data_IF_790183450962
#
_entry.id   IF_790183450962
#
_cell.length_a   1.000
_cell.length_b   1.000
_cell.length_c   1.000
_cell.angle_alpha   90.00
_cell.angle_beta   90.00
_cell.angle_gamma   90.00
#
_symmetry.space_group_name_H-M   'P 1'
#
loop_
_entity.id
_entity.type
_entity.pdbx_description
1 polymer ?
#
# COMPACT_ATOMS: atom_id res chain seq x y z
N UNK A 1 -77.03 -1.85 17.41
CA UNK A 1 -75.70 -0.95 18.22
C UNK A 1 -74.63 -2.42 18.26
N UNK A 2 -73.58 -1.16 18.58
CA UNK A 2 -73.18 -1.06 17.23
C UNK A 2 -71.46 -1.86 16.77
N UNK A 3 -70.93 -1.45 15.35
CA UNK A 3 -69.30 -1.15 15.83
C UNK A 3 -68.27 -2.11 16.59
N UNK A 4 -67.96 -3.34 15.46
CA UNK A 4 -66.58 -3.89 15.57
C UNK A 4 -65.76 -3.74 14.36
N UNK A 5 -66.20 -2.74 13.54
CA UNK A 5 -64.80 -2.27 12.40
C UNK A 5 -63.60 -2.84 12.44
N UNK A 6 -63.33 -4.36 12.36
CA UNK A 6 -62.53 -4.56 11.89
C UNK A 6 -61.31 -4.03 11.05
N UNK A 7 -60.95 -3.13 11.22
CA UNK A 7 -59.81 -2.26 10.59
C UNK A 7 -58.75 -3.59 9.98
N UNK A 8 -58.73 -3.90 8.86
CA UNK A 8 -57.89 -4.60 8.02
C UNK A 8 -57.23 -3.29 7.41
N UNK A 9 -56.22 -2.87 8.50
CA UNK A 9 -55.16 -2.23 7.82
C UNK A 9 -54.38 -2.99 6.88
N UNK A 10 -53.69 -1.81 5.34
CA UNK A 10 -53.58 -1.86 4.87
C UNK A 10 -52.15 -3.38 4.48
N UNK A 11 -51.95 -3.86 5.28
CA UNK A 11 -50.81 -4.73 5.32
C UNK A 11 -51.66 -6.12 6.06
N UNK A 12 -51.57 -7.08 5.10
CA UNK A 12 -51.94 -8.38 5.77
C UNK A 12 -51.31 -9.07 6.54
N UNK A 13 -52.54 -10.31 6.74
CA UNK A 13 -52.25 -10.73 8.23
C UNK A 13 -50.52 -11.28 8.91
N UNK A 14 -50.19 -11.26 9.73
CA UNK A 14 -48.79 -11.71 10.27
C UNK A 14 -48.35 -13.65 10.38
N UNK A 15 -47.36 -13.91 9.16
CA UNK A 15 -47.10 -15.17 9.06
C UNK A 15 -47.02 -15.84 10.76
N UNK A 16 -47.60 -16.62 10.88
CA UNK A 16 -47.69 -17.52 11.78
C UNK A 16 -46.32 -18.10 12.03
N UNK A 17 -45.45 -18.78 12.89
CA UNK A 17 -44.27 -19.37 12.44
C UNK A 17 -44.85 -20.92 12.36
N UNK A 18 -44.34 -21.30 11.01
CA UNK A 18 -44.65 -22.85 10.31
C UNK A 18 -43.53 -23.67 11.38
N UNK A 19 -43.44 -24.39 11.99
CA UNK A 19 -42.90 -25.54 12.31
C UNK A 19 -41.83 -26.30 11.69
N UNK A 20 -42.87 -26.66 10.11
CA UNK A 20 -42.26 -27.03 9.22
C UNK A 20 -41.63 -26.62 7.89
N UNK A 21 -41.39 -25.09 8.61
CA UNK A 21 -40.95 -24.26 7.82
C UNK A 21 -39.14 -24.51 7.57
N UNK A 22 -38.41 -25.52 6.83
CA UNK A 22 -37.51 -25.51 6.59
C UNK A 22 -37.36 -24.25 5.72
N UNK A 23 -36.48 -23.89 6.55
CA UNK A 23 -35.90 -22.19 5.47
C UNK A 23 -34.99 -22.98 4.12
N UNK A 24 -35.16 -21.86 3.19
CA UNK A 24 -34.80 -22.02 1.23
C UNK A 24 -33.40 -22.51 1.62
N UNK A 25 -33.05 -23.85 1.80
CA UNK A 25 -32.12 -24.93 1.86
C UNK A 25 -32.21 -26.25 1.98
N UNK A 26 -32.73 -26.67 1.52
CA UNK A 26 -33.30 -28.20 1.08
C UNK A 26 -31.85 -28.96 -0.02
N UNK A 27 -31.45 -28.40 -0.28
CA UNK A 27 -30.26 -28.60 -1.63
C UNK A 27 -28.99 -27.94 -1.30
N UNK A 28 -28.15 -27.61 -0.68
CA UNK A 28 -26.89 -27.12 -0.60
C UNK A 28 -26.03 -28.11 -0.73
N UNK A 29 -25.77 -28.19 -2.38
CA UNK A 29 -24.51 -28.84 -2.51
C UNK A 29 -23.27 -28.55 -2.23
N UNK A 30 -22.01 -29.43 -1.48
CA UNK A 30 -20.57 -28.71 -1.36
C UNK A 30 -20.60 -27.88 -2.81
N UNK A 31 -20.86 -26.27 -2.64
CA UNK A 31 -20.09 -25.07 -3.91
C UNK A 31 -18.54 -24.70 -3.13
N UNK A 32 -18.50 -25.27 -1.79
CA UNK A 32 -17.07 -24.97 -1.09
C UNK A 32 -15.71 -25.69 -1.68
N UNK A 33 -15.79 -26.97 -2.39
CA UNK A 33 -14.49 -27.58 -2.78
C UNK A 33 -13.67 -26.22 -4.12
N UNK A 34 -14.74 -26.04 -5.17
CA UNK A 34 -13.94 -25.63 -6.44
C UNK A 34 -13.48 -24.22 -5.47
N UNK A 35 -14.06 -23.38 -4.59
CA UNK A 35 -13.33 -22.17 -3.85
C UNK A 35 -12.00 -22.42 -2.97
N UNK A 36 -12.08 -23.82 -2.15
CA UNK A 36 -10.96 -24.37 -1.83
C UNK A 36 -9.80 -24.30 -2.57
N UNK A 37 -10.06 -24.89 -3.81
CA UNK A 37 -8.79 -25.01 -4.52
C UNK A 37 -8.14 -24.05 -5.35
N UNK A 38 -9.24 -23.08 -5.66
CA UNK A 38 -9.03 -21.93 -5.94
C UNK A 38 -8.18 -20.87 -5.13
N UNK A 39 -8.66 -20.87 -4.18
CA UNK A 39 -8.16 -19.91 -2.65
C UNK A 39 -7.20 -20.74 -2.07
N UNK A 40 -6.71 -22.03 -2.00
CA UNK A 40 -4.96 -22.46 -1.55
C UNK A 40 -3.75 -22.20 -2.97
N UNK A 41 -4.12 -22.12 -4.44
CA UNK A 41 -4.18 -21.82 -5.46
C UNK A 41 -3.34 -20.30 -5.46
N UNK A 42 -4.23 -19.63 -5.28
CA UNK A 42 -4.09 -18.15 -5.08
C UNK A 42 -2.83 -18.08 -4.03
N UNK A 43 -3.18 -18.73 -2.45
CA UNK A 43 -1.99 -18.73 -1.66
C UNK A 43 -0.60 -19.27 -1.74
N UNK A 44 -0.81 -20.35 -2.88
CA UNK A 44 0.36 -20.73 -3.20
C UNK A 44 1.22 -20.10 -4.15
N UNK A 45 0.33 -19.22 -5.21
CA UNK A 45 0.86 -18.12 -5.63
C UNK A 45 1.50 -16.81 -5.17
N UNK A 46 0.87 -16.56 -4.07
CA UNK A 46 0.98 -15.18 -3.48
C UNK A 46 2.08 -15.59 -2.74
N UNK A 47 2.56 -16.86 -2.06
CA UNK A 47 3.81 -17.31 -1.31
C UNK A 47 5.35 -17.33 -2.31
N UNK A 48 4.64 -17.66 -3.67
CA UNK A 48 5.71 -17.84 -4.28
C UNK A 48 6.28 -16.84 -4.94
N UNK A 49 5.76 -15.39 -5.12
CA UNK A 49 5.91 -14.13 -5.15
C UNK A 49 6.42 -13.34 -4.53
N UNK A 50 5.96 -13.79 -2.62
CA UNK A 50 6.86 -13.48 -1.81
C UNK A 50 8.28 -14.24 -1.59
N UNK A 51 8.35 -15.70 -2.17
CA UNK A 51 9.88 -15.96 -2.10
C UNK A 51 10.57 -15.23 -3.07
N UNK A 52 10.01 -15.14 -4.40
CA UNK A 52 10.80 -14.21 -5.49
C UNK A 52 10.73 -12.94 -5.18
N UNK A 53 9.93 -12.33 -4.38
CA UNK A 53 10.56 -10.95 -4.01
C UNK A 53 11.84 -10.35 -2.78
N UNK A 54 11.72 -11.94 -2.15
CA UNK A 54 13.15 -12.29 -0.87
C UNK A 54 14.14 -12.82 -1.85
N UNK A 55 14.22 -13.13 -2.69
CA UNK A 55 15.46 -13.74 -3.43
C UNK A 55 16.42 -12.87 -4.13
N UNK A 56 15.20 -12.09 -5.19
CA UNK A 56 15.65 -11.10 -6.21
C UNK A 56 15.48 -10.16 -5.41
N UNK A 57 15.30 -9.44 -3.91
CA UNK A 57 15.02 -8.52 -3.92
C UNK A 57 16.47 -7.76 -2.86
N UNK A 58 16.67 -6.55 -3.01
CA UNK A 58 18.25 -6.25 -2.50
C UNK A 58 17.35 -5.46 -1.34
N UNK A 59 17.62 -5.60 0.20
CA UNK A 59 16.55 -5.18 1.68
C UNK A 59 17.44 -3.42 1.77
N UNK A 60 18.72 -3.63 1.12
CA UNK A 60 19.31 -2.17 1.94
C UNK A 60 18.26 -1.06 0.92
N UNK A 61 17.84 -1.15 -0.01
CA UNK A 61 16.89 -0.13 -1.48
C UNK A 61 15.94 0.37 -0.10
N UNK A 62 15.40 -0.54 0.81
CA UNK A 62 14.40 -0.08 1.52
C UNK A 62 14.82 0.76 3.02
N UNK A 63 15.95 0.31 3.03
CA UNK A 63 16.90 1.07 4.72
C UNK A 63 17.33 1.85 3.95
N UNK A 64 18.03 2.02 3.07
CA UNK A 64 18.99 3.17 2.66
C UNK A 64 18.64 4.37 1.39
N UNK A 65 18.10 4.86 1.43
CA UNK A 65 17.81 6.15 0.52
C UNK A 65 19.06 6.56 -0.82
N UNK A 66 18.22 6.40 -1.51
CA UNK A 66 19.77 6.41 -3.38
C UNK A 66 19.63 8.16 -3.57
N UNK A 67 20.57 8.53 -3.97
CA UNK A 67 20.89 10.00 -4.55
C UNK A 67 20.53 9.67 -5.85
N UNK A 68 20.23 10.83 -6.61
CA UNK A 68 19.88 10.34 -8.18
C UNK A 68 20.84 9.49 -9.23
N UNK A 69 22.36 9.54 -8.32
CA UNK A 69 23.19 9.07 -8.96
C UNK A 69 23.53 7.90 -9.10
N UNK A 70 22.69 6.98 -7.81
CA UNK A 70 22.16 5.62 -7.98
C UNK A 70 23.20 5.26 -6.40
N UNK A 71 23.63 6.32 -5.92
CA UNK A 71 24.49 6.21 -4.37
C UNK A 71 23.51 5.53 -3.35
N UNK A 72 23.88 4.63 -2.48
CA UNK A 72 23.27 4.59 -0.62
C UNK A 72 23.90 5.88 0.37
N UNK A 73 22.87 6.34 0.82
CA UNK A 73 23.21 7.46 1.41
C UNK A 73 23.55 6.56 3.17
N UNK A 74 24.24 7.10 3.66
CA UNK A 74 24.68 6.40 4.92
C UNK A 74 24.96 4.61 4.79
N UNK A 75 25.46 4.09 3.88
CA UNK A 75 25.85 2.83 4.41
C UNK A 75 27.05 2.65 4.27
N UNK A 76 27.35 1.48 5.35
CA UNK A 76 28.72 1.84 5.93
C UNK A 76 29.70 1.18 4.73
N UNK A 77 31.12 1.35 4.79
CA UNK A 77 31.69 1.17 3.74
C UNK A 77 31.53 1.71 2.38
N UNK A 78 30.85 3.09 1.92
CA UNK A 78 30.50 3.63 1.28
C UNK A 78 31.06 4.43 0.89
N UNK A 79 31.26 5.67 0.06
CA UNK A 79 31.87 7.27 -0.23
C UNK A 79 30.81 8.28 0.84
N UNK A 80 29.98 7.74 0.80
CA UNK A 80 28.53 8.48 1.51
C UNK A 80 28.17 7.61 2.83
N UNK A 81 29.28 7.32 3.48
CA UNK A 81 28.88 6.56 4.75
C UNK A 81 28.45 7.83 5.77
N UNK A 82 28.72 8.71 5.94
CA UNK A 82 28.47 9.70 6.68
C UNK A 82 27.40 10.85 6.34
N UNK A 83 27.15 10.25 5.64
CA UNK A 83 26.00 11.28 4.70
C UNK A 83 24.57 10.45 4.79
N UNK A 84 23.72 10.71 5.95
CA UNK A 84 22.54 9.45 6.03
C UNK A 84 21.27 10.20 5.79
N UNK A 85 21.49 11.04 5.20
CA UNK A 85 20.21 12.45 4.96
C UNK A 85 20.10 12.25 3.71
N UNK A 86 18.75 12.41 2.85
CA UNK A 86 18.42 12.45 1.82
C UNK A 86 17.63 14.03 1.50
N UNK A 87 18.09 14.49 0.72
CA UNK A 87 17.89 16.26 0.41
C UNK A 87 17.36 16.42 -0.88
N UNK A 88 15.62 17.04 -0.96
CA UNK A 88 15.23 17.07 -2.25
C UNK A 88 15.01 18.74 -3.05
N UNK A 89 15.62 18.81 -4.00
CA UNK A 89 15.70 20.36 -4.17
C UNK A 89 14.33 20.94 -4.26
N UNK A 90 13.78 19.89 -4.57
CA UNK A 90 11.67 20.44 -4.59
C UNK A 90 11.02 19.26 -4.64
N UNK A 91 10.49 19.43 -3.48
CA UNK A 91 9.60 18.20 -2.40
C UNK A 91 7.86 18.02 -3.66
N UNK A 92 8.01 19.45 -4.03
CA UNK A 92 6.12 19.70 -4.53
C UNK A 92 6.44 19.19 -5.73
N UNK A 93 7.40 18.48 -6.74
CA UNK A 93 7.20 17.89 -7.66
C UNK A 93 7.22 16.03 -7.30
N UNK A 94 7.71 15.93 -6.00
CA UNK A 94 7.49 14.49 -5.69
C UNK A 94 5.99 14.28 -5.50
N UNK A 95 5.11 15.54 -5.24
CA UNK A 95 3.80 15.14 -4.98
C UNK A 95 2.72 14.73 -5.75
N UNK A 96 3.31 14.45 -7.50
CA UNK A 96 2.88 14.86 -8.63
C UNK A 96 2.55 13.40 -9.13
N UNK A 97 1.47 13.02 -9.78
CA UNK A 97 0.71 12.02 -9.90
C UNK A 97 2.07 10.96 -11.11
N UNK A 98 2.73 11.69 -11.39
CA UNK A 98 3.64 11.40 -12.32
C UNK A 98 4.95 10.44 -11.88
N UNK A 99 5.27 10.63 -10.12
CA UNK A 99 6.09 9.78 -9.23
C UNK A 99 5.10 8.30 -9.44
N UNK A 100 4.13 7.84 -9.36
CA UNK A 100 3.75 6.53 -9.54
C UNK A 100 3.91 6.05 -10.47
N UNK A 101 4.51 6.78 -11.84
CA UNK A 101 4.88 5.84 -13.28
C UNK A 101 6.30 5.21 -13.21
N UNK A 102 7.03 7.23 -12.57
CA UNK A 102 8.48 6.93 -12.38
C UNK A 102 9.55 5.87 -11.42
N UNK A 103 8.47 5.75 -10.34
CA UNK A 103 8.94 5.45 -9.36
C UNK A 103 10.01 6.49 -8.23
N UNK A 104 10.35 7.13 -9.00
CA UNK A 104 11.36 8.05 -8.69
C UNK A 104 10.82 9.88 -8.98
N UNK A 105 11.38 10.47 -7.80
CA UNK A 105 11.28 12.04 -8.48
C UNK A 105 11.53 12.76 -9.66
N UNK A 106 10.98 13.28 -10.14
CA UNK A 106 11.92 14.08 -11.50
C UNK A 106 12.83 15.55 -10.43
N UNK A 107 13.57 15.39 -9.41
CA UNK A 107 13.76 15.98 -8.91
C UNK A 107 15.33 15.56 -8.80
N UNK A 108 16.76 16.32 -8.36
CA UNK A 108 18.06 15.81 -7.94
C UNK A 108 17.61 15.38 -6.61
N UNK A 109 18.17 14.36 -6.38
CA UNK A 109 18.66 14.08 -4.83
C UNK A 109 19.88 13.69 -4.60
N UNK A 110 20.30 14.81 -3.47
CA UNK A 110 21.61 14.07 -2.95
C UNK A 110 21.78 13.87 -1.40
N UNK A 111 22.75 13.16 -0.83
CA UNK A 111 23.27 12.86 0.43
C UNK A 111 24.14 14.03 0.95
N UNK A 112 23.33 14.14 2.80
CA UNK A 112 24.14 15.23 3.59
C UNK A 112 24.19 14.53 4.44
N UNK A 113 25.00 14.79 5.31
CA UNK A 113 25.36 14.74 6.41
C UNK A 113 24.06 15.64 7.65
N UNK A 114 24.03 16.82 7.11
CA UNK A 114 22.90 17.62 7.98
C UNK A 114 21.91 18.27 6.94
N UNK A 115 20.33 18.43 6.94
CA UNK A 115 19.73 19.15 6.43
C UNK A 115 19.72 20.45 6.07
N UNK A 116 20.27 20.88 4.98
CA UNK A 116 20.21 22.72 5.55
C UNK A 116 19.00 23.45 5.41
N UNK A 117 19.57 24.39 6.90
CA UNK A 117 18.49 25.11 7.40
C UNK A 117 17.55 26.55 6.36
N UNK A 118 18.73 26.65 5.02
CA UNK A 118 18.19 27.50 4.31
C UNK A 118 17.97 26.67 2.93
N UNK A 119 17.23 27.44 2.30
CA UNK A 119 17.13 27.33 0.84
C UNK A 119 18.33 26.92 0.23
N UNK A 120 19.13 26.15 -0.70
CA UNK A 120 20.25 26.24 -1.54
C UNK A 120 20.05 25.73 -2.96
N UNK A 121 20.74 26.60 -3.67
CA UNK A 121 20.48 26.04 -4.95
C UNK A 121 21.23 24.92 -5.23
N UNK A 122 21.27 24.06 -6.25
CA UNK A 122 22.26 22.66 -6.92
C UNK A 122 23.98 23.07 -7.26
N UNK A 123 23.99 24.39 -7.80
CA UNK A 123 25.60 24.66 -7.96
C UNK A 123 25.81 25.22 -6.84
N UNK A 124 25.56 25.59 -5.27
CA UNK A 124 26.16 25.96 -4.19
C UNK A 124 26.05 24.47 -3.67
N UNK A 125 25.44 23.64 -3.28
CA UNK A 125 25.62 22.50 -2.71
C UNK A 125 26.59 21.48 -3.45
N UNK A 126 27.05 21.35 -4.80
CA UNK A 126 27.99 21.19 -5.58
C UNK A 126 29.53 21.85 -5.00
N UNK A 127 29.58 22.80 -4.81
CA UNK A 127 30.76 23.64 -4.40
C UNK A 127 30.91 23.64 -3.17
N UNK A 128 30.17 23.55 -2.18
CA UNK A 128 30.24 22.95 -0.68
C UNK A 128 30.51 21.62 0.38
N UNK A 129 30.96 20.77 -1.10
CA UNK A 129 30.40 18.93 -0.59
C UNK A 129 31.58 18.91 0.65
N UNK A 130 32.28 19.85 1.03
CA UNK A 130 33.55 19.17 2.33
C UNK A 130 32.64 20.10 3.48
N UNK A 131 31.72 20.05 3.68
CA UNK A 131 31.00 20.42 4.89
C UNK A 131 29.22 20.18 4.68
N UNK A 132 29.21 19.56 4.35
CA UNK A 132 27.56 19.04 4.12
C UNK A 132 27.47 17.85 4.46
#
# INVERSE_FOLDING_TARGET
>A
MPEEEEYFGKNGEPRKFDPSFKGPTHNRGCTDIVCCILFSIAILGYVAVGILAWSQGDPRKVIYPTDSRGQFCGQAGTKLENKRDLFYFNIMKCASPMVLLEFQCPTTQMCVEKCPEKFMTLVKAYTNRKGL
#
